data_IF_825366034784
#
_entry.id   IF_825366034784
#
_cell.length_a   1.000
_cell.length_b   1.000
_cell.length_c   1.000
_cell.angle_alpha   90.00
_cell.angle_beta   90.00
_cell.angle_gamma   90.00
#
_symmetry.space_group_name_H-M   'P 1'
#
loop_
_entity.id
_entity.type
_entity.pdbx_description
1 polymer ?
#
# COMPACT_ATOMS: atom_id res chain seq x y z
N UNK A 1 14.48 -12.92 9.40
CA UNK A 1 14.93 -11.61 9.93
C UNK A 1 13.37 -11.25 11.34
N UNK A 2 13.67 -10.47 11.81
CA UNK A 2 12.86 -10.37 12.83
C UNK A 2 11.75 -8.64 12.27
N UNK A 3 11.21 -8.40 11.80
CA UNK A 3 10.10 -7.43 11.67
C UNK A 3 9.53 -6.62 12.63
N UNK A 4 10.61 -5.54 13.39
CA UNK A 4 9.94 -5.31 14.59
C UNK A 4 9.16 -3.52 14.26
N UNK A 5 9.97 -2.59 12.98
CA UNK A 5 9.79 -1.24 12.80
C UNK A 5 9.26 -1.27 11.45
N UNK A 6 8.59 -0.24 10.62
CA UNK A 6 8.46 0.04 9.34
C UNK A 6 9.60 0.13 8.36
N UNK A 7 10.73 0.57 8.79
CA UNK A 7 11.90 0.69 8.39
C UNK A 7 12.63 -0.66 8.04
N UNK A 8 12.36 -1.80 8.68
CA UNK A 8 12.55 -3.01 8.53
C UNK A 8 12.08 -3.51 7.41
N UNK A 9 11.06 -3.30 6.85
CA UNK A 9 10.17 -3.51 5.52
C UNK A 9 11.13 -3.20 4.05
N UNK A 10 11.79 -1.49 4.52
CA UNK A 10 12.55 -1.21 2.97
C UNK A 10 13.36 -1.99 2.67
N UNK A 11 13.53 -2.80 2.76
CA UNK A 11 15.21 -4.02 2.28
C UNK A 11 14.18 -5.24 1.69
N UNK A 12 12.96 -5.46 1.34
CA UNK A 12 12.56 -6.46 1.07
C UNK A 12 11.60 -6.39 -0.17
N UNK A 13 12.07 -6.54 -1.23
CA UNK A 13 11.03 -7.05 -2.01
C UNK A 13 10.30 -7.55 -1.86
N UNK A 14 9.77 -8.58 -1.16
CA UNK A 14 8.48 -9.15 -1.25
C UNK A 14 7.81 -8.85 0.42
N UNK A 15 6.63 -9.12 0.67
CA UNK A 15 6.10 -9.11 1.81
C UNK A 15 6.07 -9.90 2.67
N UNK A 16 7.02 -9.95 4.08
CA UNK A 16 7.11 -11.48 4.89
C UNK A 16 5.88 -11.57 5.64
N UNK A 17 5.73 -12.84 6.01
CA UNK A 17 4.50 -13.33 6.68
C UNK A 17 4.88 -12.06 8.13
N UNK A 18 4.14 -11.72 8.62
CA UNK A 18 3.46 -11.02 9.87
C UNK A 18 2.69 -11.87 10.81
N UNK A 19 3.18 -11.56 12.17
CA UNK A 19 2.48 -11.88 13.01
C UNK A 19 0.93 -11.34 13.65
N UNK A 20 0.39 -11.36 14.36
CA UNK A 20 -1.18 -10.20 14.25
C UNK A 20 -0.35 -9.32 15.90
N UNK A 21 0.80 -9.89 15.91
CA UNK A 21 1.21 -8.16 17.09
C UNK A 21 1.64 -7.89 16.32
N UNK A 22 3.01 -8.10 15.34
CA UNK A 22 4.04 -7.29 14.65
C UNK A 22 2.69 -6.24 13.79
N UNK A 23 1.47 -6.91 12.80
CA UNK A 23 0.83 -6.06 12.47
C UNK A 23 -0.15 -5.08 12.96
N UNK A 24 -0.26 -5.71 14.07
CA UNK A 24 -0.84 -4.24 15.58
C UNK A 24 0.41 -2.79 15.13
N UNK A 25 1.42 -3.53 15.74
CA UNK A 25 2.49 -2.47 16.11
C UNK A 25 2.49 -1.82 14.88
N UNK A 26 2.97 -2.29 13.69
CA UNK A 26 3.07 -1.68 12.39
C UNK A 26 2.33 -0.84 11.58
N UNK A 27 1.21 -1.26 11.93
CA UNK A 27 -0.08 -0.09 12.26
C UNK A 27 -0.25 1.08 12.50
N UNK A 28 -0.04 0.70 13.60
CA UNK A 28 0.54 2.16 14.65
C UNK A 28 1.52 3.17 14.44
N UNK A 29 2.52 2.91 13.89
CA UNK A 29 3.62 3.39 13.16
C UNK A 29 2.96 4.16 11.85
N UNK A 30 2.75 2.93 11.16
CA UNK A 30 2.14 3.45 9.67
C UNK A 30 1.17 4.88 9.83
N UNK A 31 -0.13 4.38 10.33
CA UNK A 31 -1.24 4.96 11.08
C UNK A 31 -0.20 6.72 11.61
N UNK A 32 0.57 6.94 12.10
CA UNK A 32 1.18 7.87 12.67
C UNK A 32 1.89 8.61 11.59
N UNK A 33 2.24 8.27 10.38
CA UNK A 33 3.43 8.60 9.63
C UNK A 33 2.10 9.26 8.20
N UNK A 34 0.66 8.23 8.20
CA UNK A 34 -0.17 8.27 7.20
C UNK A 34 -1.01 9.90 7.66
N UNK A 35 -1.33 9.90 9.00
CA UNK A 35 -1.86 11.20 9.70
C UNK A 35 -1.09 12.46 9.96
N UNK A 36 0.03 12.37 9.28
CA UNK A 36 1.00 13.71 9.29
C UNK A 36 1.58 13.89 8.26
N UNK A 37 0.94 13.47 7.30
CA UNK A 37 0.95 13.24 5.38
C UNK A 37 -0.39 13.94 4.95
N UNK A 38 -0.31 15.05 3.60
CA UNK A 38 -1.05 15.92 3.35
C UNK A 38 -1.95 14.97 2.47
N UNK A 39 -0.88 13.57 1.96
CA UNK A 39 -2.01 12.86 1.36
C UNK A 39 -1.05 11.57 0.57
N UNK A 40 -1.54 10.52 0.40
CA UNK A 40 -1.08 9.37 0.24
C UNK A 40 -0.69 8.54 -1.60
N UNK A 41 -0.04 8.12 -1.56
CA UNK A 41 0.09 7.05 -2.90
C UNK A 41 0.08 5.73 -2.48
N UNK A 42 -0.88 4.89 -3.15
CA UNK A 42 -0.70 3.52 -2.88
C UNK A 42 0.06 2.60 -4.13
N UNK A 43 0.74 1.90 -3.77
CA UNK A 43 1.33 0.86 -4.95
C UNK A 43 1.63 -0.38 -4.32
N UNK A 44 0.74 -1.09 -5.38
CA UNK A 44 0.64 -2.66 -5.14
C UNK A 44 1.25 -3.51 -5.84
N UNK A 45 1.89 -4.53 -5.75
CA UNK A 45 2.38 -5.35 -6.16
C UNK A 45 1.52 -7.51 -5.98
N UNK A 46 0.83 -7.32 -7.05
CA UNK A 46 0.22 -8.83 -6.58
C UNK A 46 0.24 -9.82 -8.15
N UNK A 47 -0.37 -11.00 -7.51
CA UNK A 47 -0.50 -12.07 -8.36
C UNK A 47 -1.16 -12.07 -9.66
N UNK A 48 -2.33 -11.11 -9.39
CA UNK A 48 -3.51 -10.59 -10.29
C UNK A 48 -4.10 -9.45 -10.02
N UNK A 49 -4.61 -8.45 -11.04
CA UNK A 49 -5.42 -7.72 -10.58
C UNK A 49 -6.49 -7.65 -9.53
N UNK A 50 -7.14 -8.64 -9.65
CA UNK A 50 -8.32 -8.75 -8.35
C UNK A 50 -7.29 -8.80 -7.08
N UNK A 51 -6.69 -9.28 -6.92
CA UNK A 51 -6.07 -9.44 -5.56
C UNK A 51 -4.71 -7.96 -5.36
N UNK A 52 -4.69 -6.79 -6.33
CA UNK A 52 -4.75 -5.88 -5.95
C UNK A 52 -5.69 -5.29 -5.63
N UNK A 53 -6.71 -5.01 -6.24
CA UNK A 53 -8.56 -4.22 -6.12
C UNK A 53 -8.39 -4.56 -4.57
N UNK A 54 -8.57 -6.10 -4.09
CA UNK A 54 -8.94 -6.87 -2.87
C UNK A 54 -8.37 -5.90 -1.71
N UNK A 55 -6.80 -5.75 -2.22
CA UNK A 55 -5.62 -5.26 -1.09
C UNK A 55 -5.94 -3.28 -1.01
N UNK A 56 -6.63 -2.62 -2.25
CA UNK A 56 -7.04 -1.61 -2.23
C UNK A 56 -8.11 -1.23 -1.58
N UNK A 57 -9.23 -2.03 -1.72
CA UNK A 57 -10.28 -1.79 -1.00
C UNK A 57 -10.33 -1.89 0.60
N UNK A 58 -9.83 -2.88 0.47
CA UNK A 58 -8.91 -2.95 2.41
C UNK A 58 -8.47 -1.85 2.95
N UNK A 59 -7.91 -1.20 2.40
CA UNK A 59 -7.14 0.32 2.55
C UNK A 59 -8.47 1.22 2.54
N UNK A 60 -9.13 1.67 1.82
CA UNK A 60 -10.65 2.17 1.47
C UNK A 60 -11.95 2.13 2.48
N UNK A 61 -11.60 0.59 2.92
CA UNK A 61 -12.63 -0.13 4.27
C UNK A 61 -11.93 0.48 6.02
N UNK A 62 -10.59 0.39 5.84
CA UNK A 62 -9.95 0.87 6.67
C UNK A 62 -9.83 2.58 7.16
N UNK A 63 -9.86 3.28 6.11
CA UNK A 63 -9.88 4.31 5.71
C UNK A 63 -10.58 5.40 5.31
N UNK A 64 -11.95 5.58 6.01
CA UNK A 64 -12.98 6.08 5.10
C UNK A 64 -12.57 7.41 4.10
N UNK A 65 -11.67 8.21 4.56
CA UNK A 65 -11.05 9.51 3.71
C UNK A 65 -10.50 8.96 2.49
N UNK A 66 -9.75 8.05 2.81
CA UNK A 66 -9.44 7.33 1.28
C UNK A 66 -10.44 6.62 0.18
N UNK A 67 -10.21 7.20 -0.21
CA UNK A 67 -11.34 6.18 -1.11
C UNK A 67 -10.52 6.90 -2.84
N UNK A 68 -11.17 5.70 -4.01
CA UNK A 68 -10.86 5.15 -4.99
C UNK A 68 -11.45 5.61 -5.87
N UNK A 69 -11.97 6.08 -7.62
CA UNK A 69 -12.65 5.29 -8.45
C UNK A 69 -12.81 4.78 -9.66
N UNK A 70 -13.92 4.06 -10.50
CA UNK A 70 -13.52 2.99 -10.74
C UNK A 70 -12.64 2.41 -11.51
N UNK A 71 -13.04 1.64 -10.01
CA UNK A 71 -11.97 0.33 -9.53
C UNK A 71 -12.87 -1.01 -10.76
N UNK A 72 -14.00 -1.08 -10.97
CA UNK A 72 -14.51 -1.80 -11.32
C UNK A 72 -14.17 -1.71 -13.20
N UNK A 73 -13.63 -0.93 -13.57
CA UNK A 73 -13.04 -0.78 -14.82
C UNK A 73 -11.21 -1.42 -15.06
N UNK A 74 -11.02 -1.68 -14.05
CA UNK A 74 -9.44 -1.77 -13.72
C UNK A 74 -9.43 -3.30 -14.24
N UNK A 75 -8.57 -3.77 -15.45
CA UNK A 75 -8.46 -4.58 -15.96
C UNK A 75 -6.72 -5.02 -16.63
N UNK A 76 -6.22 -5.90 -15.92
CA UNK A 76 -4.74 -6.31 -16.75
C UNK A 76 -4.53 -7.89 -16.32
N UNK A 77 -3.65 -8.53 -16.94
CA UNK A 77 -3.35 -10.17 -16.87
C UNK A 77 -2.06 -10.96 -16.17
N UNK A 78 -2.03 -11.53 -15.60
CA UNK A 78 -1.09 -12.13 -14.95
C UNK A 78 -0.93 -11.22 -13.42
N UNK A 79 0.50 -10.84 -13.22
CA UNK A 79 0.83 -10.71 -11.86
C UNK A 79 1.02 -8.98 -11.87
N UNK A 80 0.89 -8.38 -11.20
CA UNK A 80 0.52 -6.68 -11.46
C UNK A 80 0.86 -5.18 -10.65
N UNK A 81 1.39 -4.78 -11.25
CA UNK A 81 1.05 -3.64 -10.15
C UNK A 81 0.08 -2.50 -10.24
N UNK A 82 -0.58 -1.84 -9.44
CA UNK A 82 -1.61 -1.19 -9.37
C UNK A 82 -1.14 0.39 -8.70
N UNK A 83 -1.20 1.42 -8.86
CA UNK A 83 -0.98 2.76 -8.63
C UNK A 83 -2.39 3.29 -7.93
N UNK A 84 -2.56 3.67 -7.19
CA UNK A 84 -3.57 4.39 -6.81
C UNK A 84 -2.61 5.99 -6.11
N UNK A 85 -3.74 6.41 -6.67
CA UNK A 85 -3.20 8.10 -6.15
C UNK A 85 -4.28 8.95 -5.37
N UNK A 86 -4.14 8.88 -3.92
CA UNK A 86 -5.44 9.47 -3.08
C UNK A 86 -5.93 11.58 -3.35
N UNK A 87 -4.97 12.06 -3.69
CA UNK A 87 -4.86 13.34 -3.93
C UNK A 87 -6.01 13.86 -5.18
N UNK A 88 -5.80 12.61 -6.29
CA UNK A 88 -6.62 12.69 -7.20
C UNK A 88 -7.96 11.97 -7.64
N UNK A 89 -7.64 10.82 -6.57
CA UNK A 89 -8.89 9.28 -6.73
C UNK A 89 -8.44 8.68 -7.86
N UNK A 90 -7.14 8.85 -8.84
CA UNK A 90 -7.24 8.13 -9.82
C UNK A 90 -6.76 6.56 -9.52
N UNK A 91 -7.22 5.35 -10.03
CA UNK A 91 -6.21 4.38 -10.34
C UNK A 91 -5.83 3.82 -11.34
N UNK A 92 -4.73 3.28 -11.10
CA UNK A 92 -4.08 2.59 -12.90
C UNK A 92 -3.65 1.18 -12.36
N UNK A 93 -3.51 0.31 -13.50
CA UNK A 93 -3.29 -1.03 -13.21
C UNK A 93 -2.53 -1.54 -14.37
N UNK A 94 -1.75 -2.59 -14.39
CA UNK A 94 -0.37 -3.14 -15.77
C UNK A 94 -0.32 -4.39 -14.88
N UNK A 95 -0.11 -4.99 -16.17
CA UNK A 95 0.50 -6.16 -15.96
C UNK A 95 2.26 -6.01 -15.61
N UNK A 96 2.92 -6.42 -14.47
CA UNK A 96 3.96 -6.61 -14.55
C UNK A 96 4.70 -7.59 -13.98
N UNK A 97 5.68 -8.28 -14.54
CA UNK A 97 6.26 -9.67 -13.80
C UNK A 97 7.64 -9.08 -13.25
N UNK A 98 8.10 -9.71 -11.87
CA UNK A 98 9.20 -9.92 -11.38
C UNK A 98 9.44 -8.51 -10.13
N UNK A 99 8.14 -8.02 -9.75
CA UNK A 99 8.01 -6.96 -8.48
C UNK A 99 8.13 -7.44 -7.16
N UNK A 100 7.57 -8.79 -6.84
CA UNK A 100 7.89 -9.24 -5.75
C UNK A 100 6.02 -9.04 -5.39
N UNK A 101 5.46 -9.54 -4.19
CA UNK A 101 4.34 -9.12 -3.54
C UNK A 101 4.15 -8.40 -2.22
N UNK A 102 3.56 -7.11 -2.46
CA UNK A 102 2.75 -6.46 -1.21
C UNK A 102 2.20 -4.71 -1.70
N UNK A 103 1.79 -4.41 -0.41
CA UNK A 103 1.62 -3.10 -0.72
C UNK A 103 2.65 -1.87 -0.45
N UNK A 104 3.06 -1.05 -0.52
CA UNK A 104 3.86 0.39 -0.56
C UNK A 104 2.84 1.49 -0.55
N UNK A 105 3.26 1.89 0.98
CA UNK A 105 2.44 3.59 1.20
C UNK A 105 3.39 4.24 1.02
N UNK A 106 3.48 5.04 0.14
CA UNK A 106 4.28 6.60 0.09
C UNK A 106 3.54 7.68 0.89
N UNK A 107 4.16 8.32 1.77
CA UNK A 107 3.69 9.88 2.35
C UNK A 107 3.87 10.63 1.82
N UNK A 108 3.26 11.62 0.90
CA UNK A 108 3.01 12.94 -0.06
C UNK A 108 2.96 13.74 1.36
N UNK A 109 3.97 15.07 1.02
CA UNK A 109 3.56 16.42 1.54
C UNK A 109 3.68 17.62 0.61
N UNK A 110 2.45 18.33 0.27
CA UNK A 110 2.74 19.57 -0.23
C UNK A 110 4.00 20.62 -0.46
N UNK A 111 4.87 20.91 -1.77
CA UNK A 111 6.00 21.98 -1.50
C UNK A 111 6.27 22.46 0.13
N UNK A 112 7.39 22.37 -0.03
CA UNK A 112 8.53 22.95 1.36
C UNK A 112 7.64 22.40 2.50
N UNK A 113 7.02 21.45 2.57
CA UNK A 113 7.03 20.88 3.95
C UNK A 113 7.98 19.84 4.51
N UNK A 114 8.25 18.58 3.62
CA UNK A 114 9.40 17.47 4.22
C UNK A 114 9.67 16.54 3.12
N UNK A 115 10.16 15.63 3.25
CA UNK A 115 10.33 14.82 1.61
C UNK A 115 9.68 13.68 1.97
N UNK A 116 9.02 12.85 0.60
CA UNK A 116 8.27 12.14 0.75
C UNK A 116 9.02 10.14 1.18
N UNK A 117 7.86 10.29 2.30
CA UNK A 117 8.24 8.57 2.56
C UNK A 117 7.78 7.33 2.27
N UNK A 118 8.28 6.47 1.64
CA UNK A 118 7.80 5.22 1.15
C UNK A 118 7.83 3.85 2.18
N UNK A 119 6.65 3.29 2.52
CA UNK A 119 7.41 1.98 3.59
C UNK A 119 5.99 0.79 3.05
N UNK A 120 7.01 -0.79 3.37
CA UNK A 120 6.31 -1.70 2.77
C UNK A 120 7.58 -2.18 2.24
N UNK A 121 7.69 -3.65 1.28
CA UNK A 121 6.13 -3.88 0.96
C UNK A 121 5.38 -4.77 2.59
N UNK A 122 4.42 -4.47 2.54
CA UNK A 122 3.12 -4.92 3.65
C UNK A 122 3.13 -5.80 3.12
N UNK A 123 2.12 -6.81 3.83
CA UNK A 123 1.23 -8.44 3.33
C UNK A 123 0.06 -7.68 2.39
N UNK A 124 -0.58 -8.48 1.84
CA UNK A 124 -1.64 -8.04 0.46
C UNK A 124 -3.18 -7.97 1.60
N UNK A 125 -3.05 -8.67 2.89
CA UNK A 125 -4.08 -8.86 3.56
C UNK A 125 -4.04 -7.63 5.32
N UNK A 126 -2.58 -7.16 4.79
CA UNK A 126 -2.47 -6.07 5.97
C UNK A 126 -3.46 -5.39 6.22
N UNK A 127 -4.73 -4.92 5.71
CA UNK A 127 -5.65 -4.28 5.97
C UNK A 127 -7.04 -4.70 6.35
N UNK A 128 -6.67 -6.22 6.18
CA UNK A 128 -8.14 -6.94 6.88
C UNK A 128 -8.43 -7.21 7.96
N UNK A 129 -7.92 -6.48 8.70
CA UNK A 129 -8.41 -6.53 9.99
C UNK A 129 -9.48 -6.48 10.76
#
# INVERSE_FOLDING_TARGET
>A
MEINKLVDLNSLRTAPQLSSSQVKKLLGELETNIFNADWITIGIMAPSDTKAIEALQSISNKYSSIKFGNLDSLHADGSVFLKGNQKTGNVFVRSENGLGEGILITCQFDEDAEESNTFGPLPLDFFCI
#
